data_IF_446162195818
#
_entry.id   IF_446162195818
#
_cell.length_a   1.000
_cell.length_b   1.000
_cell.length_c   1.000
_cell.angle_alpha   90.00
_cell.angle_beta   90.00
_cell.angle_gamma   90.00
#
_symmetry.space_group_name_H-M   'P 1'
#
loop_
_entity.id
_entity.type
_entity.pdbx_description
1 polymer ?
#
# COMPACT_ATOMS: atom_id res chain seq x y z
N UNK A 1 22.65 -30.77 -20.46
CA UNK A 1 22.39 -29.20 -19.60
C UNK A 1 20.75 -29.23 -20.45
N UNK A 2 19.71 -29.48 -19.52
CA UNK A 2 18.02 -29.10 -19.98
C UNK A 2 18.15 -27.43 -19.32
N UNK A 3 18.15 -26.58 -20.37
CA UNK A 3 17.43 -25.67 -20.21
C UNK A 3 16.09 -25.49 -19.35
N UNK A 4 16.08 -25.78 -18.18
CA UNK A 4 14.76 -24.83 -17.60
C UNK A 4 14.60 -23.93 -18.23
N UNK A 5 13.64 -23.52 -18.84
CA UNK A 5 13.03 -22.14 -19.65
C UNK A 5 12.88 -21.68 -18.45
N UNK A 6 12.86 -20.48 -17.91
CA UNK A 6 12.61 -19.53 -16.91
C UNK A 6 11.24 -19.29 -17.16
N UNK A 7 10.35 -19.36 -16.41
CA UNK A 7 8.91 -18.74 -16.82
C UNK A 7 8.74 -17.60 -16.59
N UNK A 8 7.65 -17.11 -17.32
CA UNK A 8 7.86 -15.49 -17.70
C UNK A 8 7.06 -14.82 -15.97
N UNK A 9 7.79 -13.73 -15.51
CA UNK A 9 6.95 -13.16 -13.92
C UNK A 9 5.59 -12.67 -14.72
N UNK A 10 4.82 -12.94 -15.78
CA UNK A 10 3.68 -12.66 -16.85
C UNK A 10 2.72 -13.82 -16.14
N UNK A 11 3.17 -14.70 -16.16
CA UNK A 11 2.31 -16.11 -16.29
C UNK A 11 2.74 -17.02 -15.07
N UNK A 12 2.94 -16.56 -14.01
CA UNK A 12 3.15 -16.87 -12.55
C UNK A 12 1.51 -17.08 -12.44
N UNK A 13 1.21 -18.23 -11.70
CA UNK A 13 0.04 -18.45 -10.94
C UNK A 13 -0.24 -17.44 -9.43
N UNK A 14 -0.56 -16.61 -8.83
CA UNK A 14 -0.94 -15.30 -8.58
C UNK A 14 -2.01 -16.09 -7.79
N UNK A 15 -3.26 -16.45 -8.41
CA UNK A 15 -4.57 -16.90 -7.21
C UNK A 15 -5.70 -17.69 -8.02
N UNK A 16 -6.11 -18.77 -7.41
CA UNK A 16 -7.25 -19.30 -8.34
C UNK A 16 -8.67 -19.21 -7.68
N UNK A 17 -9.60 -19.50 -8.26
CA UNK A 17 -11.09 -19.58 -7.48
C UNK A 17 -11.91 -20.77 -8.51
N UNK A 18 -12.07 -21.55 -7.81
CA UNK A 18 -12.64 -23.13 -7.95
C UNK A 18 -11.46 -23.51 -8.74
N UNK A 19 -12.11 -24.14 -9.68
CA UNK A 19 -10.89 -24.87 -10.58
C UNK A 19 -10.23 -24.12 -11.79
N UNK A 20 -10.48 -22.33 -12.21
CA UNK A 20 -9.82 -21.47 -12.55
C UNK A 20 -8.53 -20.86 -11.85
N UNK A 21 -7.16 -20.73 -12.52
CA UNK A 21 -6.52 -20.08 -12.28
C UNK A 21 -5.91 -19.19 -12.75
N UNK A 22 -5.51 -17.85 -11.99
CA UNK A 22 -4.74 -16.52 -12.90
C UNK A 22 -3.44 -16.41 -12.25
N UNK A 23 -3.32 -15.55 -13.70
CA UNK A 23 -1.63 -15.24 -13.70
C UNK A 23 -1.37 -13.76 -13.14
N UNK A 24 0.08 -13.20 -12.92
CA UNK A 24 0.46 -12.29 -12.72
C UNK A 24 -0.70 -11.07 -13.50
N UNK A 25 -0.37 -11.58 -14.66
CA UNK A 25 -1.22 -10.96 -16.16
C UNK A 25 -2.90 -10.63 -15.85
N UNK A 26 -3.08 -11.49 -14.86
CA UNK A 26 -4.61 -11.70 -15.14
C UNK A 26 -4.84 -10.31 -14.38
N UNK A 27 -4.17 -10.51 -12.89
CA UNK A 27 -3.93 -9.50 -12.28
C UNK A 27 -3.56 -7.76 -12.96
N UNK A 28 -2.16 -8.09 -13.39
CA UNK A 28 -1.76 -6.44 -13.98
C UNK A 28 -3.43 -5.82 -15.07
N UNK A 29 -3.77 -6.83 -16.17
CA UNK A 29 -4.95 -6.85 -16.63
C UNK A 29 -6.35 -5.85 -15.76
N UNK A 30 -6.52 -6.72 -14.99
CA UNK A 30 -7.54 -6.22 -14.32
C UNK A 30 -7.05 -5.31 -13.87
N UNK A 31 -6.08 -4.18 -12.97
CA UNK A 31 -5.86 -3.26 -12.82
C UNK A 31 -5.86 -2.38 -13.30
N UNK A 32 -5.41 -2.37 -15.24
CA UNK A 32 -5.40 -1.62 -16.30
C UNK A 32 -6.78 -1.55 -16.14
N UNK A 33 -7.98 -2.78 -16.49
CA UNK A 33 -9.40 -2.44 -16.36
C UNK A 33 -9.70 -1.48 -15.47
N UNK A 34 -9.46 -1.50 -13.75
CA UNK A 34 -9.59 -0.64 -13.31
C UNK A 34 -9.20 1.08 -13.34
N UNK A 35 -8.37 1.08 -14.35
CA UNK A 35 -7.32 2.25 -14.05
C UNK A 35 -6.03 2.69 -12.59
N UNK A 36 -5.76 1.54 -12.22
CA UNK A 36 -5.20 1.25 -10.90
C UNK A 36 -3.71 1.61 -11.62
N UNK A 37 -3.50 0.78 -12.76
CA UNK A 37 -2.27 0.95 -13.77
C UNK A 37 -1.19 2.01 -13.85
N UNK A 38 -2.05 3.40 -14.03
CA UNK A 38 -1.71 4.38 -14.59
C UNK A 38 -0.40 5.09 -13.94
N UNK A 39 -0.90 5.32 -12.40
CA UNK A 39 0.25 5.73 -11.74
C UNK A 39 1.65 4.93 -11.47
N UNK A 40 1.40 3.50 -11.01
CA UNK A 40 2.48 2.84 -10.93
C UNK A 40 3.19 2.93 -12.13
N UNK A 41 2.64 3.00 -13.56
CA UNK A 41 3.58 2.91 -14.75
C UNK A 41 4.24 3.75 -14.62
N UNK A 42 3.74 5.59 -14.62
CA UNK A 42 4.56 6.63 -14.47
C UNK A 42 5.79 6.75 -13.65
N UNK A 43 5.22 5.90 -12.38
CA UNK A 43 6.46 5.91 -11.53
C UNK A 43 7.56 5.08 -12.21
N UNK A 44 7.24 3.80 -12.65
CA UNK A 44 8.33 3.64 -13.21
C UNK A 44 8.95 3.83 -14.20
N UNK A 45 8.30 4.71 -15.33
CA UNK A 45 9.07 5.27 -16.42
C UNK A 45 9.64 5.97 -15.89
N UNK A 46 9.52 7.37 -14.93
CA UNK A 46 10.60 7.80 -14.01
C UNK A 46 11.59 7.01 -13.10
N UNK A 47 11.45 6.02 -12.99
CA UNK A 47 12.55 5.56 -12.15
C UNK A 47 13.49 4.99 -13.27
N UNK A 48 13.06 4.37 -14.69
CA UNK A 48 13.74 3.98 -15.88
C UNK A 48 14.65 5.17 -16.31
N UNK A 49 13.96 6.53 -16.36
CA UNK A 49 14.53 7.72 -16.74
C UNK A 49 15.59 8.01 -15.68
N UNK A 50 15.26 7.93 -14.29
CA UNK A 50 16.19 8.21 -13.62
C UNK A 50 17.83 7.08 -13.77
N UNK A 51 17.85 5.98 -14.01
CA UNK A 51 18.69 5.42 -14.18
C UNK A 51 19.08 5.98 -15.56
N UNK A 52 18.10 6.51 -17.00
CA UNK A 52 19.51 6.85 -17.85
C UNK A 52 19.84 7.96 -17.70
N UNK A 53 19.47 8.58 -16.89
CA UNK A 53 20.23 10.12 -16.22
C UNK A 53 21.17 10.22 -15.45
N UNK A 54 21.02 8.80 -14.51
CA UNK A 54 22.64 9.06 -14.12
C UNK A 54 23.73 7.72 -14.78
N UNK A 55 23.19 7.07 -16.28
CA UNK A 55 24.00 6.72 -16.89
C UNK A 55 24.47 7.88 -17.82
N UNK A 56 24.15 8.87 -18.16
CA UNK A 56 24.44 10.05 -18.85
C UNK A 56 25.34 10.51 -18.23
N UNK A 57 25.12 10.71 -17.03
CA UNK A 57 25.56 11.47 -15.75
C UNK A 57 27.53 10.72 -15.85
N UNK A 58 27.12 10.04 -15.99
CA UNK A 58 28.41 8.73 -15.65
C UNK A 58 28.64 8.75 -13.72
N UNK A 59 27.63 8.59 -13.26
CA UNK A 59 27.22 8.92 -11.85
C UNK A 59 28.26 7.29 -11.83
N UNK A 60 28.91 7.23 -10.34
CA UNK A 60 29.34 6.05 -9.58
C UNK A 60 28.59 5.53 -8.71
N UNK A 61 27.85 4.60 -8.68
CA UNK A 61 27.27 3.51 -7.98
C UNK A 61 27.75 3.36 -6.76
N UNK A 62 26.95 3.69 -5.74
CA UNK A 62 27.58 3.39 -4.36
C UNK A 62 27.28 1.64 -4.50
N UNK A 63 28.07 0.87 -4.51
CA UNK A 63 27.78 -0.71 -4.17
C UNK A 63 27.50 -1.14 -2.71
N UNK A 64 27.97 -0.25 -1.69
CA UNK A 64 27.64 -0.32 -0.62
C UNK A 64 26.16 0.01 0.07
N UNK A 65 25.74 0.87 -0.62
CA UNK A 65 24.21 1.59 -0.78
C UNK A 65 23.17 0.62 -1.06
N UNK A 66 23.88 0.26 -1.90
CA UNK A 66 22.70 -0.58 -2.79
C UNK A 66 22.82 -1.97 -2.17
N UNK A 67 24.03 -2.52 -1.91
CA UNK A 67 23.96 -4.19 -0.72
C UNK A 67 22.92 -3.53 -0.07
N UNK A 68 23.17 -2.63 0.90
CA UNK A 68 22.24 -2.40 2.54
C UNK A 68 20.91 -2.34 2.20
N UNK A 69 20.04 -1.82 1.03
CA UNK A 69 19.05 -1.91 0.63
C UNK A 69 18.68 -3.37 0.35
N UNK A 70 19.37 -4.02 -0.84
CA UNK A 70 19.00 -5.45 -1.16
C UNK A 70 18.89 -6.53 0.66
N UNK A 71 19.88 -6.10 1.55
CA UNK A 71 20.16 -6.74 2.35
C UNK A 71 18.46 -6.38 3.15
N UNK A 72 18.44 -5.09 3.87
CA UNK A 72 16.75 -4.95 4.33
C UNK A 72 16.12 -5.38 3.65
N UNK A 73 15.33 -5.34 2.34
CA UNK A 73 14.62 -6.26 1.71
C UNK A 73 14.63 -7.98 2.10
N UNK A 74 15.45 -8.42 1.80
CA UNK A 74 15.93 -9.87 2.29
C UNK A 74 15.60 -10.29 3.80
N UNK A 75 16.02 -9.46 5.22
CA UNK A 75 15.30 -9.48 5.89
C UNK A 75 14.21 -9.45 6.54
N UNK A 76 13.42 -7.95 5.51
CA UNK A 76 11.91 -8.39 5.43
C UNK A 76 11.24 -9.28 5.13
N UNK A 77 11.82 -10.27 4.29
CA UNK A 77 11.06 -10.76 3.54
C UNK A 77 11.59 -12.54 3.99
N UNK A 78 12.52 -12.68 5.09
CA UNK A 78 12.58 -13.62 5.78
C UNK A 78 13.90 -14.40 5.15
N UNK A 79 14.96 -13.31 4.33
CA UNK A 79 15.16 -14.11 3.68
C UNK A 79 16.85 -14.39 3.59
N UNK A 80 17.10 -15.29 4.96
CA UNK A 80 18.48 -15.52 5.33
C UNK A 80 19.73 -15.37 4.29
N UNK A 81 19.57 -16.65 3.40
CA UNK A 81 20.38 -17.32 2.99
C UNK A 81 20.24 -17.31 1.41
N UNK A 82 21.32 -17.17 0.21
CA UNK A 82 21.25 -16.82 -0.72
C UNK A 82 20.52 -17.82 -1.49
N UNK A 83 20.09 -18.92 -1.16
CA UNK A 83 19.23 -20.23 -1.88
C UNK A 83 17.86 -19.77 -1.07
N UNK A 84 17.58 -19.37 -0.42
CA UNK A 84 15.90 -18.89 0.04
C UNK A 84 15.78 -17.81 -0.98
N UNK A 85 16.71 -16.50 -1.25
CA UNK A 85 16.59 -15.65 -2.05
C UNK A 85 16.41 -16.16 -3.56
N UNK A 86 16.91 -16.67 -4.07
CA UNK A 86 17.21 -17.52 -5.46
C UNK A 86 15.84 -18.13 -5.77
N UNK A 87 15.37 -18.95 -4.99
CA UNK A 87 14.03 -19.62 -4.91
C UNK A 87 12.87 -19.06 -4.69
N UNK A 88 13.10 -17.68 -3.77
CA UNK A 88 12.43 -16.68 -3.61
C UNK A 88 11.68 -15.58 -5.38
N UNK A 89 13.24 -15.77 -5.63
CA UNK A 89 12.98 -15.02 -7.12
C UNK A 89 12.34 -16.13 -8.36
N UNK A 90 12.59 -17.31 -7.93
CA UNK A 90 12.42 -18.14 -9.16
C UNK A 90 11.17 -18.80 -9.13
N UNK A 91 10.39 -18.46 -8.07
CA UNK A 91 8.89 -18.95 -7.30
C UNK A 91 8.35 -17.94 -8.41
N UNK A 92 9.00 -16.32 -8.26
CA UNK A 92 8.57 -15.22 -9.14
C UNK A 92 8.42 -14.99 -10.23
N UNK A 93 9.53 -15.44 -11.17
CA UNK A 93 9.68 -15.91 -11.96
C UNK A 93 11.01 -14.68 -12.52
N UNK A 94 11.53 -14.47 -11.72
CA UNK A 94 12.25 -13.16 -11.90
C UNK A 94 14.08 -14.01 -11.50
N UNK A 95 15.33 -13.08 -12.04
CA UNK A 95 16.32 -13.78 -11.84
C UNK A 95 17.05 -13.06 -11.05
N UNK A 96 18.63 -13.29 -10.69
CA UNK A 96 19.19 -12.36 -9.59
C UNK A 96 19.66 -11.13 -10.57
N UNK A 97 19.46 -11.16 -11.76
CA UNK A 97 20.06 -9.61 -12.30
C UNK A 97 18.56 -8.57 -12.48
N UNK A 98 17.54 -9.41 -12.39
CA UNK A 98 16.33 -8.46 -11.98
C UNK A 98 16.56 -7.86 -10.72
N UNK A 99 16.54 -8.49 -9.32
CA UNK A 99 16.94 -8.17 -8.51
C UNK A 99 17.90 -7.30 -7.97
N UNK A 100 18.59 -7.20 -8.68
CA UNK A 100 19.94 -6.71 -8.42
C UNK A 100 20.20 -5.11 -9.03
N UNK A 101 19.22 -5.49 -10.43
CA UNK A 101 18.91 -4.02 -11.07
C UNK A 101 17.73 -3.44 -10.56
N UNK A 102 16.68 -3.91 -10.07
CA UNK A 102 15.83 -2.40 -9.10
C UNK A 102 16.34 -2.09 -8.31
N UNK A 103 17.24 -2.94 -7.63
CA UNK A 103 17.97 -1.83 -6.33
C UNK A 103 19.10 -0.50 -6.23
N UNK A 104 19.52 -0.77 -8.50
CA UNK A 104 20.46 -0.15 -8.68
C UNK A 104 19.71 0.97 -9.31
N UNK A 105 18.64 0.69 -9.99
CA UNK A 105 17.23 2.08 -10.62
C UNK A 105 16.88 2.39 -9.17
N UNK A 106 16.57 1.73 -7.68
CA UNK A 106 16.23 2.91 -6.56
C UNK A 106 17.23 3.91 -5.95
N UNK A 107 18.89 3.29 -6.33
CA UNK A 107 19.62 4.19 -6.26
C UNK A 107 19.51 5.18 -7.01
N UNK A 108 19.38 5.03 -8.30
CA UNK A 108 19.46 5.98 -9.28
C UNK A 108 18.42 7.21 -8.89
N UNK A 109 17.44 7.00 -8.55
CA UNK A 109 15.94 7.68 -8.22
C UNK A 109 16.78 8.64 -7.05
N UNK A 110 17.46 8.34 -5.99
CA UNK A 110 17.60 8.57 -4.75
C UNK A 110 18.91 9.70 -5.27
N UNK A 111 20.00 9.37 -5.80
CA UNK A 111 21.32 10.26 -6.32
C UNK A 111 20.96 11.01 -7.69
N UNK A 112 19.91 11.20 -8.52
CA UNK A 112 19.74 12.16 -9.59
C UNK A 112 18.71 13.28 -8.78
N UNK A 113 19.10 14.30 -8.59
CA UNK A 113 18.37 15.21 -8.23
C UNK A 113 17.26 16.04 -8.87
N UNK A 114 18.12 16.48 -10.60
CA UNK A 114 17.41 16.94 -11.45
C UNK A 114 17.69 16.68 -13.05
N UNK A 115 16.88 16.93 -13.74
CA UNK A 115 16.86 16.56 -15.04
C UNK A 115 15.83 15.47 -15.50
N UNK A 116 15.38 14.35 -14.74
CA UNK A 116 14.45 13.62 -15.18
C UNK A 116 13.78 13.70 -15.43
N UNK A 117 13.67 12.71 -16.90
CA UNK A 117 12.56 13.27 -17.81
C UNK A 117 11.98 12.03 -18.71
N UNK A 118 10.97 11.37 -17.72
CA UNK A 118 9.87 10.10 -18.46
C UNK A 118 9.73 10.21 -19.52
N UNK A 119 9.86 9.49 -20.55
CA UNK A 119 9.24 8.55 -21.84
C UNK A 119 7.79 8.86 -21.82
N UNK A 120 6.88 9.54 -22.50
CA UNK A 120 5.29 9.28 -22.12
C UNK A 120 4.68 8.16 -23.24
N UNK A 121 5.11 7.01 -22.36
CA UNK A 121 4.86 5.21 -23.37
C UNK A 121 3.36 4.89 -22.51
N UNK A 122 2.70 4.38 -23.03
CA UNK A 122 2.05 4.00 -22.62
C UNK A 122 1.70 2.20 -22.58
N UNK A 123 0.83 1.73 -21.42
CA UNK A 123 1.54 0.74 -21.07
C UNK A 123 1.43 -0.61 -21.90
N UNK A 124 0.08 -0.59 -22.69
CA UNK A 124 -0.17 -0.76 -23.88
C UNK A 124 0.54 -0.56 -25.14
N UNK A 125 1.37 -0.22 -25.20
CA UNK A 125 1.94 0.76 -26.44
C UNK A 125 4.20 0.03 -25.64
N UNK A 126 3.84 -0.39 -24.56
CA UNK A 126 5.25 -0.53 -24.25
C UNK A 126 6.03 -2.09 -24.99
N UNK A 127 7.26 -2.02 -25.45
CA UNK A 127 7.61 -3.15 -26.07
C UNK A 127 7.88 -4.42 -24.45
N UNK A 128 8.07 -5.75 -24.80
CA UNK A 128 7.82 -6.71 -24.08
C UNK A 128 9.37 -6.36 -23.35
N UNK A 129 10.25 -5.93 -23.31
CA UNK A 129 11.50 -6.03 -22.63
C UNK A 129 10.90 -4.84 -21.01
N UNK A 130 11.03 -3.17 -21.55
CA UNK A 130 9.90 -2.38 -20.65
C UNK A 130 8.89 -3.06 -19.93
N UNK A 131 7.82 -3.76 -19.99
CA UNK A 131 6.95 -4.53 -19.62
C UNK A 131 7.13 -5.43 -18.85
N UNK A 132 8.60 -6.50 -19.07
CA UNK A 132 9.07 -7.40 -18.26
C UNK A 132 9.59 -6.77 -16.89
N UNK A 133 10.32 -5.66 -16.89
CA UNK A 133 11.04 -4.82 -16.23
C UNK A 133 10.07 -4.55 -15.14
N UNK A 134 8.96 -4.15 -15.61
CA UNK A 134 7.79 -3.18 -14.88
C UNK A 134 7.52 -4.31 -14.04
N UNK A 135 7.06 -5.71 -14.52
CA UNK A 135 6.41 -6.93 -13.24
C UNK A 135 7.62 -7.12 -12.47
N UNK A 136 8.76 -7.39 -12.76
CA UNK A 136 9.69 -7.23 -12.04
C UNK A 136 9.93 -5.85 -10.92
N UNK A 137 9.46 -4.82 -11.30
CA UNK A 137 9.44 -4.03 -10.59
C UNK A 137 7.96 -4.04 -9.51
N UNK A 138 6.69 -4.50 -10.03
CA UNK A 138 5.57 -4.42 -9.65
C UNK A 138 5.85 -5.55 -8.44
N UNK A 139 6.57 -6.94 -8.44
CA UNK A 139 6.80 -7.79 -7.46
C UNK A 139 7.46 -7.16 -6.09
N UNK A 140 9.05 -6.73 -6.80
CA UNK A 140 9.95 -6.46 -6.04
C UNK A 140 9.37 -5.34 -4.54
N UNK A 141 8.94 -4.31 -5.20
CA UNK A 141 7.86 -3.34 -4.61
C UNK A 141 7.15 -3.47 -3.92
N UNK A 142 6.61 -5.21 -4.02
CA UNK A 142 5.17 -5.54 -3.66
C UNK A 142 3.89 -4.68 -3.82
N UNK A 143 3.87 -4.08 -5.11
CA UNK A 143 2.86 -3.62 -5.28
C UNK A 143 1.93 -4.46 -6.23
N UNK A 144 2.53 -5.99 -6.76
CA UNK A 144 1.76 -6.60 -7.29
C UNK A 144 0.81 -7.70 -6.53
N UNK A 145 1.15 -7.41 -5.20
CA UNK A 145 0.78 -8.24 -4.13
C UNK A 145 -0.74 -7.39 -3.81
N UNK A 146 -0.65 -5.77 -3.90
CA UNK A 146 -2.30 -5.28 -3.83
C UNK A 146 -3.07 -5.52 -4.91
N UNK A 147 -2.28 -5.96 -6.04
CA UNK A 147 -3.35 -6.16 -6.95
C UNK A 147 -3.56 -7.58 -7.21
N UNK A 148 -3.21 -8.90 -6.54
CA UNK A 148 -3.35 -10.12 -6.32
C UNK A 148 -4.94 -9.99 -5.49
N UNK A 149 -4.78 -8.82 -4.23
CA UNK A 149 -5.64 -8.79 -3.21
C UNK A 149 -6.56 -8.73 -3.84
N UNK A 150 -6.64 -7.34 -4.13
CA UNK A 150 -8.03 -6.76 -5.32
C UNK A 150 -8.41 -7.59 -6.10
N UNK A 151 -7.90 -8.53 -6.82
CA UNK A 151 -8.17 -9.21 -8.05
C UNK A 151 -8.82 -10.80 -7.13
N UNK A 152 -8.61 -10.89 -5.99
CA UNK A 152 -8.96 -12.44 -5.04
C UNK A 152 -10.05 -12.01 -4.40
N UNK A 153 -10.50 -10.68 -4.07
CA UNK A 153 -11.52 -10.30 -3.43
C UNK A 153 -12.95 -10.21 -4.40
N UNK A 154 -12.69 -9.48 -5.76
CA UNK A 154 -13.85 -9.56 -6.83
C UNK A 154 -13.76 -10.90 -7.29
N UNK A 155 -12.84 -11.77 -7.35
CA UNK A 155 -13.21 -13.18 -7.75
C UNK A 155 -14.29 -14.02 -6.85
N UNK A 156 -13.69 -13.73 -5.24
CA UNK A 156 -14.43 -14.58 -4.55
C UNK A 156 -15.58 -13.44 -4.44
N UNK A 157 -16.62 -12.50 -4.57
CA UNK A 157 -17.54 -11.73 -4.59
C UNK A 157 -18.27 -12.25 -5.83
N UNK A 158 -17.89 -12.73 -6.95
CA UNK A 158 -18.24 -13.36 -8.31
C UNK A 158 -18.72 -14.68 -7.95
N UNK A 159 -17.89 -15.41 -6.94
CA UNK A 159 -18.05 -16.91 -6.85
C UNK A 159 -19.43 -16.74 -5.83
N UNK A 160 -19.63 -16.16 -4.93
CA UNK A 160 -20.39 -16.03 -3.90
C UNK A 160 -21.94 -15.25 -4.22
N UNK A 161 -21.68 -14.56 -5.18
CA UNK A 161 -23.12 -13.91 -5.25
C UNK A 161 -23.97 -15.00 -6.78
N UNK A 162 -25.05 -14.22 -6.70
CA UNK A 162 -26.09 -14.67 -7.81
C UNK A 162 -25.51 -13.90 -9.09
N UNK A 163 -25.84 -13.88 -10.34
CA UNK A 163 -25.28 -13.94 -11.43
C UNK A 163 -25.84 -12.40 -11.52
N UNK A 164 -24.74 -11.22 -11.41
CA UNK A 164 -25.41 -9.75 -11.48
C UNK A 164 -26.38 -9.52 -12.97
N UNK A 165 -27.75 -8.52 -11.83
CA UNK A 165 -28.29 -8.24 -13.22
C UNK A 165 -27.53 -7.02 -14.23
N UNK A 166 -28.18 -7.60 -15.28
CA UNK A 166 -27.84 -7.00 -16.74
C UNK A 166 -27.41 -5.68 -16.27
N UNK A 167 -28.42 -4.68 -15.38
CA UNK A 167 -28.78 -3.19 -15.65
C UNK A 167 -27.08 -2.77 -14.78
N UNK A 168 -26.67 -3.37 -13.73
CA UNK A 168 -25.33 -3.38 -12.67
C UNK A 168 -24.41 -3.84 -13.95
N UNK A 169 -23.92 -4.52 -14.85
CA UNK A 169 -22.98 -5.06 -15.72
C UNK A 169 -22.98 -3.32 -16.17
N UNK A 170 -24.23 -2.99 -17.06
CA UNK A 170 -24.22 -1.87 -18.06
C UNK A 170 -23.84 -0.74 -17.54
N UNK A 171 -24.50 -0.45 -15.56
CA UNK A 171 -23.62 0.37 -14.90
C UNK A 171 -22.26 0.49 -15.11
N UNK A 172 -21.60 -1.05 -14.72
CA UNK A 172 -20.52 -1.00 -14.51
C UNK A 172 -19.01 -0.75 -16.11
N UNK A 173 -19.92 -1.11 -16.97
CA UNK A 173 -19.73 -0.66 -18.52
C UNK A 173 -19.55 0.82 -18.74
N UNK A 174 -20.83 1.66 -18.33
CA UNK A 174 -20.28 3.08 -18.49
C UNK A 174 -19.40 3.73 -17.51
N UNK A 175 -18.84 3.19 -16.22
CA UNK A 175 -18.38 3.75 -15.43
C UNK A 175 -17.02 3.42 -15.97
N UNK A 176 -16.28 2.38 -16.82
CA UNK A 176 -15.62 1.40 -17.47
C UNK A 176 -15.08 2.62 -18.38
N UNK A 177 -15.58 3.03 -19.47
CA UNK A 177 -15.84 3.86 -20.60
C UNK A 177 -15.37 5.32 -20.21
N UNK A 178 -16.22 5.70 -18.93
CA UNK A 178 -15.64 7.30 -18.44
C UNK A 178 -14.62 7.18 -18.00
N UNK A 179 -14.29 6.17 -17.41
CA UNK A 179 -12.70 6.21 -16.58
C UNK A 179 -11.47 6.07 -17.26
N UNK A 180 -11.80 5.22 -18.51
CA UNK A 180 -10.39 5.34 -19.52
C UNK A 180 -10.55 6.32 -20.50
N UNK A 181 -11.72 7.00 -20.79
CA UNK A 181 -11.59 8.12 -21.82
C UNK A 181 -12.30 7.46 -22.63
N UNK A 182 -12.27 6.67 -23.34
CA UNK A 182 -12.98 5.99 -24.68
C UNK A 182 -14.31 5.91 -25.02
N UNK A 183 -14.52 5.71 -26.36
CA UNK A 183 -15.90 5.67 -27.20
C UNK A 183 -16.17 4.14 -27.01
N UNK A 184 -17.43 3.72 -27.12
CA UNK A 184 -17.44 2.56 -26.91
C UNK A 184 -17.22 1.96 -28.57
N UNK A 185 -17.00 2.98 -29.63
CA UNK A 185 -16.20 2.07 -30.90
C UNK A 185 -14.95 2.02 -30.90
N UNK A 186 -14.31 2.16 -29.56
CA UNK A 186 -12.68 2.33 -29.80
C UNK A 186 -12.33 1.52 -28.61
N UNK A 187 -13.38 0.26 -27.74
CA UNK A 187 -13.16 -0.86 -27.15
C UNK A 187 -12.40 -1.81 -27.95
N UNK A 188 -13.10 -2.32 -29.18
CA UNK A 188 -12.23 -3.13 -30.04
C UNK A 188 -10.79 -2.86 -29.55
N UNK A 189 -10.51 -1.65 -30.35
CA UNK A 189 -9.18 -1.77 -30.18
C UNK A 189 -8.48 -2.04 -29.29
N UNK A 190 -8.48 -1.07 -27.67
CA UNK A 190 -8.27 -1.27 -26.45
C UNK A 190 -8.21 -2.64 -25.96
N UNK A 191 -9.04 -3.67 -26.74
CA UNK A 191 -9.27 -5.10 -26.37
C UNK A 191 -7.90 -5.51 -27.07
N UNK A 192 -7.85 -5.15 -28.22
CA UNK A 192 -6.24 -5.83 -29.26
C UNK A 192 -4.74 -5.08 -28.71
N UNK A 193 -5.07 -3.88 -28.04
CA UNK A 193 -3.65 -3.64 -27.48
C UNK A 193 -3.14 -4.24 -26.39
N UNK A 194 -4.54 -4.64 -25.85
CA UNK A 194 -4.16 -5.60 -24.53
C UNK A 194 -4.06 -6.90 -24.26
N UNK A 195 -3.89 -7.74 -25.79
CA UNK A 195 -4.39 -9.30 -26.12
C UNK A 195 -5.57 -9.52 -25.37
N UNK A 196 -6.53 -9.01 -25.07
CA UNK A 196 -7.55 -9.53 -24.60
C UNK A 196 -9.03 -9.54 -25.55
N UNK A 197 -10.25 -10.37 -25.24
CA UNK A 197 -11.17 -10.29 -26.08
C UNK A 197 -12.36 -9.76 -25.21
N UNK A 198 -13.58 -9.73 -25.58
CA UNK A 198 -15.24 -8.87 -25.28
C UNK A 198 -15.29 -10.42 -24.74
N UNK A 199 -14.92 -11.34 -24.66
CA UNK A 199 -15.65 -12.26 -23.57
C UNK A 199 -14.58 -11.92 -22.00
N UNK A 200 -13.40 -11.91 -22.53
CA UNK A 200 -13.11 -11.45 -21.35
C UNK A 200 -13.18 -10.01 -20.56
N UNK A 201 -13.58 -8.89 -21.30
CA UNK A 201 -14.05 -7.41 -20.67
C UNK A 201 -15.62 -7.96 -20.06
N UNK A 202 -16.43 -8.77 -20.98
CA UNK A 202 -18.06 -9.14 -19.87
C UNK A 202 -17.38 -9.56 -18.90
N UNK A 203 -16.95 -10.84 -18.40
CA UNK A 203 -16.32 -11.01 -17.68
C UNK A 203 -15.94 -10.46 -16.40
N UNK A 204 -14.77 -9.25 -16.64
CA UNK A 204 -14.40 -8.32 -15.94
C UNK A 204 -15.39 -7.19 -15.31
N UNK A 205 -16.58 -6.68 -16.23
CA UNK A 205 -17.67 -6.50 -16.22
C UNK A 205 -18.23 -7.06 -15.11
N UNK A 206 -18.58 -8.20 -15.34
CA UNK A 206 -19.85 -8.79 -14.08
C UNK A 206 -19.01 -9.38 -12.91
N UNK A 207 -17.28 -9.26 -12.75
CA UNK A 207 -16.64 -10.02 -11.39
C UNK A 207 -16.77 -8.21 -10.82
N UNK A 208 -16.79 -7.22 -11.40
CA UNK A 208 -16.82 -5.89 -10.89
C UNK A 208 -18.47 -5.14 -10.21
N UNK A 209 -19.24 -6.02 -11.19
CA UNK A 209 -21.00 -5.77 -10.51
C UNK A 209 -21.20 -6.16 -9.16
N UNK A 210 -20.29 -7.42 -9.65
CA UNK A 210 -20.68 -8.53 -8.38
C UNK A 210 -20.06 -8.20 -6.86
N UNK A 211 -19.08 -7.55 -7.33
CA UNK A 211 -18.30 -6.93 -5.70
C UNK A 211 -18.75 -5.66 -5.63
N UNK A 212 -19.41 -4.86 -6.26
CA UNK A 212 -19.91 -3.32 -6.15
C UNK A 212 -21.05 -3.43 -5.50
N UNK A 213 -21.81 -4.77 -5.42
CA UNK A 213 -22.85 -5.17 -5.43
C UNK A 213 -22.82 -5.66 -3.86
N UNK A 214 -21.63 -6.51 -3.41
CA UNK A 214 -21.16 -6.82 -1.83
C UNK A 214 -20.89 -5.36 -1.08
N UNK A 215 -20.42 -4.27 -1.76
CA UNK A 215 -19.63 -3.11 -1.02
C UNK A 215 -20.93 -2.63 -0.73
N UNK A 216 -21.51 -2.24 -1.53
CA UNK A 216 -23.04 -1.28 -1.50
C UNK A 216 -24.17 -2.38 0.03
N UNK A 217 -24.15 -3.27 -0.16
CA UNK A 217 -24.72 -3.80 1.00
C UNK A 217 -23.91 -3.93 2.43
N UNK A 218 -22.65 -4.11 2.33
CA UNK A 218 -21.55 -3.95 3.93
C UNK A 218 -22.11 -2.67 4.02
N UNK A 219 -21.38 -1.51 2.81
CA UNK A 219 -21.00 -0.34 3.52
C UNK A 219 -22.56 0.59 3.59
N UNK A 220 -23.17 -0.08 4.06
CA UNK A 220 -25.15 0.25 4.44
C UNK A 220 -25.04 0.98 5.87
N UNK A 221 -25.70 2.56 6.19
CA UNK A 221 -25.01 3.48 6.94
C UNK A 221 -25.17 2.90 8.66
N UNK A 222 -26.48 2.02 8.80
CA UNK A 222 -26.47 1.37 9.75
C UNK A 222 -25.35 0.06 10.08
N UNK A 223 -24.39 -0.02 9.14
CA UNK A 223 -23.22 -0.75 9.31
C UNK A 223 -22.27 -0.08 10.31
N UNK A 224 -21.65 1.05 9.35
CA UNK A 224 -21.01 2.13 9.65
C UNK A 224 -21.27 2.31 10.89
N UNK A 225 -22.42 2.99 11.50
CA UNK A 225 -22.55 3.52 12.46
C UNK A 225 -22.06 2.30 14.00
N UNK A 226 -22.88 1.03 13.70
CA UNK A 226 -22.42 -0.44 14.60
C UNK A 226 -20.84 -0.34 14.43
N UNK A 227 -20.07 0.13 13.59
CA UNK A 227 -18.72 -0.10 13.29
C UNK A 227 -17.54 0.80 14.50
N UNK A 228 -18.66 2.15 13.84
CA UNK A 228 -18.22 3.02 14.54
C UNK A 228 -18.27 2.85 15.87
N UNK A 229 -18.95 2.65 16.69
CA UNK A 229 -19.38 2.84 17.91
C UNK A 229 -18.64 1.42 18.40
N UNK A 230 -18.27 0.34 18.04
CA UNK A 230 -17.18 -0.95 18.71
C UNK A 230 -15.85 -0.13 18.59
N UNK A 231 -15.56 0.82 17.86
CA UNK A 231 -14.01 0.92 17.51
C UNK A 231 -14.04 2.87 17.99
N UNK A 232 -14.42 3.44 18.67
CA UNK A 232 -15.07 4.59 19.44
C UNK A 232 -13.75 5.01 19.75
N UNK A 233 -13.53 4.19 20.60
CA UNK A 233 -12.25 4.25 21.43
C UNK A 233 -10.97 4.28 20.73
N UNK A 234 -10.97 3.17 19.55
CA UNK A 234 -8.88 3.20 18.71
C UNK A 234 -9.39 4.26 17.91
N UNK A 235 -10.44 5.39 17.54
CA UNK A 235 -10.69 5.98 16.68
C UNK A 235 -10.59 7.20 17.23
N UNK A 236 -10.61 7.48 18.56
CA UNK A 236 -10.44 8.76 18.97
C UNK A 236 -9.04 9.49 18.66
N UNK A 237 -8.89 10.60 17.89
CA UNK A 237 -7.71 11.39 17.68
C UNK A 237 -7.16 12.16 18.69
N UNK A 238 -6.31 12.10 18.64
CA UNK A 238 -5.80 12.50 19.79
C UNK A 238 -4.66 13.61 19.35
N UNK A 239 -4.88 14.93 19.72
CA UNK A 239 -3.76 16.53 19.45
C UNK A 239 -2.71 16.57 20.71
N UNK A 240 -1.81 16.41 20.12
CA UNK A 240 -0.65 16.42 21.29
C UNK A 240 0.55 17.33 20.68
N UNK A 241 1.33 18.03 21.75
CA UNK A 241 1.93 18.72 21.57
C UNK A 241 3.48 18.15 22.74
N UNK A 242 4.28 17.70 22.03
CA UNK A 242 5.68 17.28 22.94
C UNK A 242 7.08 17.45 22.56
N UNK A 243 7.61 17.32 23.63
CA UNK A 243 8.99 17.41 23.62
C UNK A 243 9.93 16.34 23.65
N UNK A 244 10.74 16.52 22.38
CA UNK A 244 12.15 14.95 22.94
C UNK A 244 13.27 15.60 23.88
N UNK A 245 13.66 14.53 24.63
CA UNK A 245 14.41 14.70 25.86
C UNK A 245 15.12 13.54 25.78
N UNK A 246 16.79 13.56 26.72
CA UNK A 246 17.93 13.15 26.28
C UNK A 246 17.20 11.58 27.34
N UNK A 247 17.15 12.11 28.24
CA UNK A 247 16.89 11.40 29.33
C UNK A 247 15.78 11.53 30.14
N UNK A 248 15.97 10.48 31.33
CA UNK A 248 14.52 10.71 31.98
C UNK A 248 14.45 11.31 32.99
N UNK A 249 15.76 12.18 33.72
CA UNK A 249 15.70 13.60 34.59
C UNK A 249 15.37 14.74 33.94
N UNK A 250 16.44 14.89 32.70
CA UNK A 250 15.98 15.79 31.74
C UNK A 250 13.98 15.95 31.68
N UNK A 251 13.37 14.80 31.24
CA UNK A 251 12.18 14.72 30.86
C UNK A 251 11.17 15.32 32.52
N UNK A 252 11.90 14.70 33.44
CA UNK A 252 11.03 14.95 34.70
C UNK A 252 11.20 16.49 35.35
N UNK A 253 12.72 16.89 34.74
CA UNK A 253 12.70 18.28 34.73
C UNK A 253 11.68 19.46 34.02
N UNK A 254 11.83 18.96 33.11
CA UNK A 254 10.90 19.54 31.76
C UNK A 254 8.82 19.43 32.48
N UNK A 255 8.87 18.23 33.06
CA UNK A 255 7.78 17.80 33.73
C UNK A 255 7.33 19.04 34.91
N UNK A 256 8.29 19.40 35.60
CA UNK A 256 8.25 20.01 36.91
C UNK A 256 7.81 21.58 36.37
N UNK A 257 8.78 21.89 35.27
CA UNK A 257 8.66 23.60 34.71
C UNK A 257 7.40 23.81 34.37
N UNK A 258 6.91 22.88 33.53
CA UNK A 258 5.28 22.93 33.36
C UNK A 258 4.41 22.70 34.18
N UNK A 259 4.59 21.88 35.19
CA UNK A 259 3.55 21.45 35.76
C UNK A 259 3.43 22.36 37.39
N UNK A 260 4.49 22.86 37.68
CA UNK A 260 4.92 23.74 39.00
C UNK A 260 4.64 24.99 38.63
N UNK A 261 6.15 25.36 37.94
CA UNK A 261 6.62 26.86 37.72
C UNK A 261 5.88 27.29 36.35
N UNK A 262 4.59 26.42 35.55
CA UNK A 262 3.65 27.07 34.83
C UNK A 262 4.62 27.82 33.59
N UNK A 263 5.51 27.24 32.95
CA UNK A 263 5.75 27.27 32.29
C UNK A 263 5.20 26.42 30.88
N UNK A 264 4.96 26.96 29.58
CA UNK A 264 4.71 26.25 28.38
C UNK A 264 5.66 25.23 27.90
N UNK A 265 5.44 24.56 27.29
CA UNK A 265 5.88 23.62 26.78
C UNK A 265 7.04 24.20 25.40
N UNK A 266 6.26 24.56 24.93
CA UNK A 266 7.36 25.45 23.83
C UNK A 266 8.34 26.55 24.46
N UNK A 267 8.01 27.38 25.69
CA UNK A 267 9.19 27.87 26.52
C UNK A 267 10.01 27.05 27.31
N UNK A 268 9.86 25.77 27.70
CA UNK A 268 10.59 25.02 27.76
C UNK A 268 11.39 24.35 27.25
N UNK A 269 11.24 24.10 25.83
CA UNK A 269 11.80 23.65 24.90
C UNK A 269 12.84 24.67 24.32
N UNK A 270 12.40 25.70 24.37
CA UNK A 270 13.08 26.74 23.91
C UNK A 270 14.47 27.43 24.63
N UNK A 271 14.13 27.30 26.01
CA UNK A 271 15.17 27.23 26.69
C UNK A 271 16.52 26.44 27.16
N UNK A 272 16.13 25.02 27.05
CA UNK A 272 17.10 24.09 26.97
C UNK A 272 16.89 23.67 25.09
N UNK A 273 16.99 24.17 24.07
CA UNK A 273 16.87 23.51 23.03
C UNK A 273 16.48 21.90 22.53
N UNK A 274 15.55 21.90 23.22
CA UNK A 274 14.68 20.57 23.00
C UNK A 274 14.28 20.51 22.00
N UNK A 275 13.74 19.70 20.94
CA UNK A 275 12.87 19.68 19.79
C UNK A 275 11.19 19.98 20.39
N UNK A 276 10.52 20.33 20.01
CA UNK A 276 8.93 20.72 20.44
C UNK A 276 8.05 20.53 18.94
N UNK A 277 7.37 19.45 18.69
CA UNK A 277 6.17 19.70 17.86
C UNK A 277 4.98 19.30 18.79
N UNK A 278 3.90 19.63 17.29
CA UNK A 278 2.81 19.20 17.37
C UNK A 278 2.38 18.11 16.82
N UNK A 279 1.39 17.00 17.38
CA UNK A 279 1.51 15.90 16.31
C UNK A 279 -0.27 15.53 16.50
N UNK A 280 -0.79 14.88 15.23
CA UNK A 280 -2.02 13.93 15.87
C UNK A 280 -1.95 12.76 14.97
N UNK A 281 -2.60 11.49 16.14
CA UNK A 281 -2.82 10.42 15.79
C UNK A 281 -4.29 9.43 16.28
N UNK A 282 -4.38 8.73 15.45
CA UNK A 282 -5.73 7.78 16.51
C UNK A 282 -5.07 7.40 17.57
N UNK A 283 -6.00 6.66 18.27
CA UNK A 283 -5.43 5.68 19.67
C UNK A 283 -4.63 4.63 19.03
N UNK A 284 -5.62 3.91 18.33
CA UNK A 284 -4.96 2.46 17.53
C UNK A 284 -3.59 2.67 16.65
N UNK A 285 -3.35 3.78 16.23
CA UNK A 285 -1.79 3.96 15.59
C UNK A 285 -0.70 3.74 16.84
N UNK A 286 -1.54 3.80 18.22
CA UNK A 286 -0.06 3.34 19.07
C UNK A 286 0.34 1.97 19.46
N UNK A 287 1.35 1.81 20.15
CA UNK A 287 1.04 0.55 20.56
C UNK A 287 0.64 0.01 21.40
N UNK A 288 -0.25 -0.85 21.80
CA UNK A 288 -1.28 -1.26 22.52
C UNK A 288 -1.25 -1.30 24.08
N UNK A 289 0.24 -1.19 24.41
CA UNK A 289 0.82 -0.74 25.48
C UNK A 289 1.16 0.75 26.10
N UNK A 290 0.96 1.62 25.05
CA UNK A 290 1.16 2.84 25.13
C UNK A 290 -0.30 3.39 25.52
N UNK A 291 -1.62 2.71 24.62
CA UNK A 291 -2.64 3.38 24.32
C UNK A 291 -3.30 3.91 25.86
N UNK A 292 -3.35 2.75 27.03
CA UNK A 292 -3.80 2.99 28.01
C UNK A 292 -3.29 4.60 28.77
N UNK A 293 -1.66 4.75 28.73
CA UNK A 293 -1.62 6.22 28.74
C UNK A 293 -2.08 7.21 28.83
N UNK A 294 -2.12 7.29 27.24
CA UNK A 294 -3.56 8.55 26.63
C UNK A 294 -4.43 8.72 27.25
N UNK A 295 -5.41 7.10 27.12
CA UNK A 295 -6.86 7.24 27.78
C UNK A 295 -6.73 7.72 28.98
N UNK A 296 -5.58 7.60 30.37
CA UNK A 296 -6.01 7.95 31.60
C UNK A 296 -6.24 9.22 31.87
N UNK A 297 -5.07 10.31 31.12
CA UNK A 297 -4.89 11.19 30.81
C UNK A 297 -5.84 12.40 30.76
N UNK A 298 -6.28 13.35 31.12
CA UNK A 298 -7.59 14.06 30.61
C UNK A 298 -6.75 15.25 29.54
N UNK A 299 -7.53 15.79 28.96
CA UNK A 299 -7.28 16.67 27.76
C UNK A 299 -7.10 18.20 28.73
N UNK A 300 -5.34 18.88 28.34
CA UNK A 300 -5.12 19.74 29.15
C UNK A 300 -3.71 19.41 30.00
N UNK A 301 -4.16 18.16 30.34
CA UNK A 301 -2.74 17.73 31.46
C UNK A 301 -1.79 16.77 30.30
N UNK A 302 -0.32 16.90 31.12
CA UNK A 302 0.90 15.95 30.69
C UNK A 302 0.32 14.39 31.06
N UNK A 303 1.18 14.14 29.86
CA UNK A 303 1.69 12.75 30.70
C UNK A 303 2.91 12.39 31.25
N UNK A 304 3.41 11.33 32.28
CA UNK A 304 4.27 11.10 32.75
C UNK A 304 5.43 10.85 31.66
N UNK A 305 6.30 11.01 31.47
CA UNK A 305 7.92 11.02 30.57
C UNK A 305 7.77 9.74 30.14
N UNK A 306 7.53 9.13 28.62
CA UNK A 306 7.03 7.99 27.90
C UNK A 306 8.80 7.48 27.13
N UNK A 307 9.14 6.58 27.59
CA UNK A 307 10.82 6.10 26.75
C UNK A 307 10.30 6.14 25.37
N UNK A 308 11.06 6.72 24.64
CA UNK A 308 11.32 6.37 23.17
C UNK A 308 13.22 6.01 22.45
N UNK A 309 12.92 4.94 21.95
CA UNK A 309 14.24 4.94 21.16
C UNK A 309 14.81 5.04 22.35
N UNK A 310 16.46 5.97 22.57
CA UNK A 310 17.42 6.01 23.29
C UNK A 310 17.02 7.30 24.52
N UNK A 311 15.94 7.45 23.93
CA UNK A 311 15.45 8.90 24.80
C UNK A 311 13.99 9.26 25.62
N UNK A 312 13.21 10.36 25.60
CA UNK A 312 12.46 10.63 26.44
C UNK A 312 11.22 11.14 25.24
N UNK A 313 9.82 11.06 25.67
CA UNK A 313 9.30 11.92 25.38
C UNK A 313 8.26 12.68 26.59
N UNK A 314 8.12 13.89 26.59
CA UNK A 314 7.22 14.51 27.57
C UNK A 314 5.78 15.33 26.88
N UNK A 315 4.75 14.52 26.85
CA UNK A 315 3.66 14.84 26.01
C UNK A 315 2.61 15.87 26.98
N UNK A 316 1.66 16.67 26.22
CA UNK A 316 0.49 17.16 26.98
C UNK A 316 -0.02 16.72 25.85
N UNK A 317 -1.84 16.26 26.21
CA UNK A 317 -2.81 16.39 25.37
C UNK A 317 -3.73 17.41 25.34
N UNK A 318 -3.32 17.83 24.58
CA UNK A 318 -4.16 19.38 23.62
C UNK A 318 -5.79 19.16 23.82
N UNK A 319 -6.10 18.05 23.01
CA UNK A 319 -7.44 17.51 22.74
C UNK A 319 -7.62 16.45 22.77
N UNK A 320 -8.76 15.81 22.79
CA UNK A 320 -9.53 14.57 22.30
C UNK A 320 -10.80 14.67 21.53
N UNK A 321 -10.50 14.16 20.38
CA UNK A 321 -11.32 14.37 19.77
C UNK A 321 -12.37 13.08 19.15
N UNK A 322 -13.76 12.84 19.48
CA UNK A 322 -14.52 11.99 19.49
C UNK A 322 -14.44 11.74 17.80
N UNK A 323 -14.29 10.54 17.42
CA UNK A 323 -14.57 10.01 15.76
C UNK A 323 -16.10 10.20 15.74
N UNK A 324 -16.03 10.72 14.35
CA UNK A 324 -18.06 10.57 13.32
C UNK A 324 -17.78 10.53 11.94
N UNK A 325 -18.40 9.79 11.61
CA UNK A 325 -18.83 9.54 10.17
C UNK A 325 -18.48 10.65 8.92
N UNK A 326 -18.68 11.83 9.41
CA UNK A 326 -18.29 12.85 8.71
C UNK A 326 -17.17 13.35 8.20
N UNK A 327 -16.00 12.72 9.36
CA UNK A 327 -14.80 12.89 9.18
C UNK A 327 -14.39 11.48 7.93
N UNK A 328 -13.95 12.18 6.63
CA UNK A 328 -13.63 10.97 5.57
C UNK A 328 -12.71 10.15 6.40
N UNK A 329 -11.15 10.47 6.97
CA UNK A 329 -10.37 9.59 7.39
C UNK A 329 -11.11 8.09 8.34
N UNK A 330 -11.96 8.90 9.43
CA UNK A 330 -12.88 7.99 10.26
C UNK A 330 -13.29 7.24 9.45
N UNK A 331 -14.22 7.78 8.37
CA UNK A 331 -15.16 6.64 7.66
C UNK A 331 -14.12 5.83 7.00
N UNK A 332 -13.29 5.82 6.20
CA UNK A 332 -12.23 5.40 5.01
C UNK A 332 -11.85 3.98 6.08
N UNK A 333 -11.12 4.50 7.30
CA UNK A 333 -10.83 3.22 8.19
C UNK A 333 -11.70 2.54 8.87
N UNK A 334 -13.13 2.97 8.75
CA UNK A 334 -14.34 2.13 9.50
C UNK A 334 -14.78 1.35 8.06
N UNK A 335 -14.75 2.17 6.59
CA UNK A 335 -15.06 1.17 5.57
C UNK A 335 -14.26 -0.19 5.46
N UNK A 336 -13.16 0.39 5.39
CA UNK A 336 -11.79 -0.54 4.79
C UNK A 336 -11.78 -2.00 5.85
N UNK A 337 -12.35 -1.49 7.06
CA UNK A 337 -12.18 -2.65 7.90
C UNK A 337 -13.21 -3.66 7.49
N UNK A 338 -14.66 -2.93 7.34
CA UNK A 338 -15.80 -3.67 7.22
C UNK A 338 -15.69 -4.43 6.27
N UNK A 339 -14.67 -3.70 4.85
CA UNK A 339 -14.81 -4.53 3.72
C UNK A 339 -13.65 -5.90 3.71
N UNK A 340 -12.58 -5.40 4.36
CA UNK A 340 -11.43 -6.05 4.92
C UNK A 340 -12.26 -7.71 5.46
N UNK A 341 -12.87 -7.28 6.94
CA UNK A 341 -13.04 -8.50 7.09
C UNK A 341 -14.03 -9.41 6.44
N UNK A 342 -14.88 -8.76 5.87
CA UNK A 342 -15.57 -9.65 4.96
C UNK A 342 -15.07 -10.38 3.51
N UNK A 343 -14.21 -9.22 3.06
CA UNK A 343 -13.36 -10.30 2.21
C UNK A 343 -12.52 -11.11 2.26
N UNK A 344 -11.66 -11.29 3.62
CA UNK A 344 -10.94 -12.02 4.13
C UNK A 344 -11.07 -13.46 4.47
N UNK A 345 -12.82 -13.42 4.84
CA UNK A 345 -13.71 -14.76 4.85
C UNK A 345 -14.09 -15.25 3.98
N UNK A 346 -14.40 -14.33 2.85
CA UNK A 346 -14.92 -14.79 1.39
C UNK A 346 -13.81 -15.30 0.50
N UNK A 347 -12.33 -14.31 0.46
CA UNK A 347 -11.14 -15.29 0.04
C UNK A 347 -10.75 -16.46 0.20
N UNK A 348 -11.10 -16.86 1.73
CA UNK A 348 -10.62 -18.40 2.01
C UNK A 348 -11.63 -19.28 1.90
N UNK A 349 -12.78 -19.12 1.64
CA UNK A 349 -13.70 -19.84 1.33
C UNK A 349 -14.04 -20.25 -0.34
N UNK A 350 -13.30 -19.51 -1.29
CA UNK A 350 -13.61 -19.00 -2.63
C UNK A 350 -12.33 -18.96 -3.59
N UNK A 351 -11.79 -18.28 -2.89
CA UNK A 351 -10.17 -17.58 -3.96
C UNK A 351 -9.37 -17.58 -2.92
N UNK A 352 -8.03 -18.80 -3.87
CA UNK A 352 -7.28 -18.90 -3.03
C UNK A 352 -5.65 -18.61 -3.74
N UNK A 353 -4.91 -17.64 -2.68
CA UNK A 353 -3.15 -16.70 -3.10
C UNK A 353 -2.81 -17.79 -3.20
N UNK A 354 -2.25 -18.17 -4.37
CA UNK A 354 -0.74 -18.55 -4.60
C UNK A 354 0.80 -18.22 -3.99
N UNK A 355 0.56 -17.22 -4.04
CA UNK A 355 2.15 -16.50 -3.91
C UNK A 355 1.28 -16.01 -2.57
N UNK A 356 2.18 -16.87 -1.65
CA UNK A 356 1.95 -16.49 0.09
C UNK A 356 3.02 -14.88 0.45
N UNK A 357 2.23 -14.11 0.71
CA UNK A 357 2.69 -13.13 1.12
C UNK A 357 3.58 -13.36 2.40
N UNK A 358 4.98 -13.19 2.33
CA UNK A 358 5.76 -13.67 4.00
C UNK A 358 4.76 -13.03 4.95
N UNK A 359 4.54 -14.10 5.94
CA UNK A 359 4.09 -13.90 7.00
C UNK A 359 4.36 -12.50 7.96
#
# INVERSE_FOLDING_TARGET
MSSTGSVSPYDIIVCACGTQEYTARDAIDAAVFRGELQEKWRTFLHHVAAEERADELELELDESAISIAAEEFRYRHDLITAEETETWLANRGLTFDNFSEYFARQYCVSAVEEGVSPKEIEYTSADQELCEMFVAELILSGALDDMIVRLTWRLAARCAAKEPASEAIAAEKRKFLHRLGIEPTQVADWLEELGRDSQWLNEMLAIEAAYIGHCDSLLAPGARERELKALQLGLTRFEIELIELESHDAAKEALLCVREDGMSMEEVADEERYPYRHAEFFLEDLPADAQPKYVSVSQGNLLEPIPRGDGFELCRIIKKVEPRLEDPIVRSRIEQRLLERYFSELTTKYAHPRLSAPV
#
